data_IF_447286683936
#
_entry.id   IF_447286683936
#
_cell.length_a   1.000
_cell.length_b   1.000
_cell.length_c   1.000
_cell.angle_alpha   90.00
_cell.angle_beta   90.00
_cell.angle_gamma   90.00
#
_symmetry.space_group_name_H-M   'P 1'
#
loop_
_entity.id
_entity.type
_entity.pdbx_description
1 polymer ?
#
# COMPACT_ATOMS: atom_id res chain seq x y z
N UNK A 1 -11.62 7.54 8.43
CA UNK A 1 -10.03 7.53 8.36
C UNK A 1 -9.53 7.32 7.21
N UNK A 2 -10.43 6.61 6.07
CA UNK A 2 -9.75 6.38 4.35
C UNK A 2 -9.58 7.17 3.82
N UNK A 3 -11.06 8.62 3.83
CA UNK A 3 -10.11 9.90 2.96
C UNK A 3 -8.88 10.86 3.26
N UNK A 4 -8.65 10.49 4.50
CA UNK A 4 -7.38 11.81 4.76
C UNK A 4 -6.31 11.05 4.33
N UNK A 5 -6.00 9.68 4.30
CA UNK A 5 -4.91 8.89 3.82
C UNK A 5 -5.11 9.30 2.22
N UNK A 6 -6.01 8.74 1.49
CA UNK A 6 -6.02 9.11 0.10
C UNK A 6 -6.19 10.49 -0.65
N UNK A 7 -6.51 11.23 0.96
CA UNK A 7 -6.22 13.09 0.51
C UNK A 7 -4.81 13.36 0.32
N UNK A 8 -4.27 12.67 1.49
CA UNK A 8 -2.60 12.88 1.70
C UNK A 8 -1.99 12.39 0.41
N UNK A 9 -2.45 12.02 0.12
CA UNK A 9 -1.64 10.44 -1.09
C UNK A 9 -1.79 11.95 -2.18
N UNK A 10 -2.84 11.86 -2.30
CA UNK A 10 -3.93 12.60 -3.65
C UNK A 10 -2.65 14.47 -3.45
N UNK A 11 -2.24 15.06 -2.34
CA UNK A 11 -1.90 15.88 -2.24
C UNK A 11 -0.64 16.05 -2.78
N UNK A 12 0.24 15.01 -2.80
CA UNK A 12 1.57 14.67 -3.24
C UNK A 12 2.00 13.38 -3.76
N UNK A 13 1.24 13.19 -4.89
CA UNK A 13 1.21 11.89 -6.14
C UNK A 13 3.05 12.10 -6.60
N UNK A 14 3.80 13.22 -6.66
CA UNK A 14 4.82 13.11 -6.92
C UNK A 14 6.03 12.30 -5.72
N UNK A 15 5.73 12.21 -4.66
CA UNK A 15 6.16 11.21 -3.66
C UNK A 15 6.17 9.90 -3.99
N UNK A 16 4.97 9.05 -4.57
CA UNK A 16 4.98 7.49 -5.00
C UNK A 16 5.98 7.43 -6.24
N UNK A 17 6.81 6.69 -6.03
CA UNK A 17 7.49 6.26 -7.21
C UNK A 17 6.95 5.17 -7.92
N UNK A 18 6.32 3.98 -7.07
CA UNK A 18 5.75 2.95 -7.51
C UNK A 18 4.87 3.10 -7.10
N UNK A 19 3.66 1.98 -7.58
CA UNK A 19 2.64 0.96 -7.05
C UNK A 19 1.52 0.25 -7.81
N UNK A 20 0.84 -0.35 -7.21
CA UNK A 20 -0.09 -1.54 -7.73
C UNK A 20 -1.61 -1.15 -6.82
N UNK A 21 -2.42 -2.13 -7.96
CA UNK A 21 -3.70 -2.04 -7.27
C UNK A 21 -4.70 -3.47 -8.20
N UNK A 22 -5.57 -3.43 -7.19
CA UNK A 22 -6.17 -5.13 -7.67
C UNK A 22 -7.50 -5.03 -7.06
N UNK A 23 -8.51 -5.85 -7.99
CA UNK A 23 -9.64 -5.74 -7.86
C UNK A 23 -9.73 -6.86 -8.04
N UNK A 24 -11.24 -8.06 -7.26
CA UNK A 24 -11.37 -8.92 -6.57
C UNK A 24 -12.84 -8.90 -6.28
N UNK A 25 -13.86 -9.13 -7.34
CA UNK A 25 -15.00 -9.27 -7.03
C UNK A 25 -15.79 -10.97 -7.17
N UNK A 26 -16.24 -10.36 -5.61
CA UNK A 26 -17.08 -11.55 -5.09
C UNK A 26 -18.62 -11.52 -4.99
N UNK A 27 -19.39 -12.64 -5.20
CA UNK A 27 -20.82 -12.74 -5.35
C UNK A 27 -21.32 -12.58 -3.90
N UNK A 28 -20.56 -12.95 -2.93
CA UNK A 28 -20.91 -13.10 -1.41
C UNK A 28 -20.43 -12.05 -0.41
N UNK A 29 -20.93 -11.44 0.50
CA UNK A 29 -19.60 -10.75 1.76
C UNK A 29 -19.26 -11.74 2.21
N UNK A 30 -19.56 -12.69 2.45
CA UNK A 30 -18.40 -13.65 3.21
C UNK A 30 -17.79 -14.18 2.31
N UNK A 31 -17.20 -13.94 1.51
CA UNK A 31 -15.71 -14.46 0.28
C UNK A 31 -15.27 -13.57 0.49
N UNK A 32 -16.10 -12.29 0.36
CA UNK A 32 -15.01 -10.82 0.52
C UNK A 32 -14.51 -10.75 1.83
N UNK A 33 -15.35 -11.67 2.91
CA UNK A 33 -14.82 -10.95 4.39
C UNK A 33 -13.63 -12.09 4.44
N UNK A 34 -13.41 -13.10 4.11
CA UNK A 34 -12.47 -14.10 4.02
C UNK A 34 -11.17 -13.90 3.35
N UNK A 35 -11.26 -13.16 2.39
CA UNK A 35 -10.03 -12.16 1.57
C UNK A 35 -9.55 -11.23 2.31
N UNK A 36 -10.45 -10.33 2.69
CA UNK A 36 -10.35 -9.15 3.61
C UNK A 36 -9.11 -9.50 4.65
N UNK A 37 -9.66 -10.68 5.61
CA UNK A 37 -8.84 -11.26 6.31
C UNK A 37 -7.54 -11.48 5.74
N UNK A 38 -7.40 -12.58 5.20
CA UNK A 38 -6.41 -13.30 4.65
C UNK A 38 -5.48 -11.85 4.12
N UNK A 39 -5.77 -11.02 3.24
CA UNK A 39 -4.70 -9.65 2.90
C UNK A 39 -4.32 -9.07 4.11
N UNK A 40 -4.86 -8.79 5.21
CA UNK A 40 -4.93 -8.19 6.77
C UNK A 40 -3.57 -9.12 6.85
N UNK A 41 -3.89 -10.07 7.06
CA UNK A 41 -2.88 -11.23 7.95
C UNK A 41 -1.28 -11.18 7.16
N UNK A 42 -1.30 -11.23 5.33
CA UNK A 42 -0.72 -11.07 4.85
C UNK A 42 0.43 -10.07 4.86
N UNK A 43 -0.60 -9.06 4.81
CA UNK A 43 0.37 -7.30 4.55
C UNK A 43 1.09 -7.47 6.24
N UNK A 44 0.19 -8.09 7.39
CA UNK A 44 0.75 -7.67 8.76
C UNK A 44 1.81 -8.62 9.00
N UNK A 45 2.03 -9.17 7.95
CA UNK A 45 3.36 -10.77 8.11
C UNK A 45 4.53 -9.50 7.64
N UNK A 46 4.14 -9.11 7.00
CA UNK A 46 5.88 -8.20 6.50
C UNK A 46 6.24 -7.00 7.53
N UNK A 47 5.37 -6.86 8.79
CA UNK A 47 6.04 -6.15 9.45
C UNK A 47 7.36 -6.57 10.46
N UNK A 48 6.79 -7.86 10.49
CA UNK A 48 7.92 -8.67 11.26
C UNK A 48 9.65 -8.93 11.00
N UNK A 49 9.80 -8.94 9.38
CA UNK A 49 10.57 -9.49 9.05
C UNK A 49 11.72 -8.24 8.92
N UNK A 50 11.69 -7.37 8.90
CA UNK A 50 12.63 -6.13 8.87
C UNK A 50 13.02 -5.83 10.51
N UNK A 51 12.69 -6.39 11.86
CA UNK A 51 13.60 -6.25 12.93
C UNK A 51 15.08 -7.14 12.95
N UNK A 52 14.96 -8.34 12.15
CA UNK A 52 15.96 -9.40 12.20
C UNK A 52 17.76 -9.02 11.66
N UNK A 53 17.30 -7.69 10.85
CA UNK A 53 18.96 -7.16 10.47
C UNK A 53 19.16 -6.49 10.80
N UNK A 54 18.40 -5.86 11.66
CA UNK A 54 18.77 -4.30 12.55
C UNK A 54 20.33 -4.27 13.75
N UNK A 55 20.68 -5.70 14.06
CA UNK A 55 21.49 -5.63 15.05
C UNK A 55 23.03 -5.19 14.47
N UNK A 56 22.87 -4.81 13.34
CA UNK A 56 24.40 -5.00 12.84
C UNK A 56 24.76 -3.55 11.58
N UNK A 57 24.26 -3.11 11.37
CA UNK A 57 24.31 -2.24 10.13
C UNK A 57 24.37 -0.36 10.81
N UNK A 58 24.99 -0.63 11.72
CA UNK A 58 25.73 0.82 12.33
C UNK A 58 26.98 0.58 11.75
N UNK A 59 27.32 0.69 10.34
CA UNK A 59 28.59 0.41 10.02
C UNK A 59 29.02 0.85 8.33
N UNK A 60 29.72 2.80 8.34
CA UNK A 60 30.33 2.98 7.43
C UNK A 60 29.93 2.76 5.76
N UNK A 61 29.83 3.85 5.21
CA UNK A 61 30.30 4.13 4.07
C UNK A 61 30.32 3.40 2.68
N UNK A 62 29.06 3.93 2.12
CA UNK A 62 28.89 3.67 0.64
C UNK A 62 27.97 4.39 0.25
N UNK A 63 28.31 5.62 -0.56
CA UNK A 63 27.97 6.60 -1.29
C UNK A 63 26.76 5.97 -2.71
N UNK A 64 25.46 5.72 -2.53
CA UNK A 64 24.37 5.49 -3.22
C UNK A 64 23.30 5.63 -2.78
N UNK A 65 22.62 6.56 -3.39
CA UNK A 65 21.76 7.52 -2.73
C UNK A 65 20.70 6.33 -1.84
N UNK A 66 20.68 7.10 -0.62
CA UNK A 66 19.74 6.93 0.64
C UNK A 66 18.10 6.37 0.19
N UNK A 67 17.92 6.43 -0.46
CA UNK A 67 16.48 6.48 -0.61
C UNK A 67 15.41 5.66 0.28
N UNK A 68 14.59 6.09 0.96
CA UNK A 68 14.12 5.83 2.15
C UNK A 68 13.01 5.56 1.73
N UNK A 69 12.19 4.28 1.99
CA UNK A 69 10.62 4.43 1.38
C UNK A 69 9.60 3.85 2.71
N UNK A 70 8.48 4.21 2.16
CA UNK A 70 7.28 3.80 3.04
C UNK A 70 6.38 3.08 1.90
N UNK A 71 6.03 1.79 2.38
CA UNK A 71 4.82 1.18 1.86
C UNK A 71 3.95 1.40 2.20
N UNK A 72 2.34 2.04 1.86
CA UNK A 72 0.98 2.18 2.22
C UNK A 72 0.62 1.13 1.67
N UNK A 73 -0.73 0.87 2.07
CA UNK A 73 -0.95 -0.49 1.36
C UNK A 73 -2.95 -0.12 2.19
N UNK A 74 -3.55 -0.07 0.99
CA UNK A 74 -5.14 0.20 1.95
C UNK A 74 -6.16 -0.64 0.87
N UNK A 75 -6.76 -1.67 1.89
CA UNK A 75 -7.67 -2.65 1.73
C UNK A 75 -8.93 -2.19 1.62
N UNK A 76 -10.08 -2.37 0.74
CA UNK A 76 -11.26 -1.86 0.61
C UNK A 76 -12.39 -3.08 0.11
N UNK A 77 -13.30 -3.32 1.20
CA UNK A 77 -14.38 -3.95 0.90
C UNK A 77 -15.64 -3.09 0.38
N UNK A 78 -16.01 -3.06 -0.83
CA UNK A 78 -16.85 -2.41 -1.59
C UNK A 78 -18.51 -2.89 -1.64
N UNK A 79 -19.48 -2.42 -1.19
CA UNK A 79 -20.61 -3.10 -2.51
C UNK A 79 -20.82 -2.52 -3.78
N UNK A 80 -21.56 -3.32 -4.45
CA UNK A 80 -21.07 -2.94 -6.36
C UNK A 80 -19.28 -2.89 -7.33
N UNK A 81 -19.61 -3.00 -8.35
CA UNK A 81 -18.59 -3.43 -9.00
C UNK A 81 -17.42 -1.79 -8.76
N UNK A 82 -16.60 -1.85 -8.44
CA UNK A 82 -15.45 -0.41 -8.52
C UNK A 82 -14.31 -1.64 -9.72
N UNK A 83 -13.90 -0.30 -10.04
CA UNK A 83 -13.37 -1.06 -11.11
C UNK A 83 -11.80 -0.32 -10.75
N UNK A 84 -10.41 -0.49 -10.44
CA UNK A 84 -9.15 0.37 -10.73
C UNK A 84 -8.38 0.59 -11.70
N UNK A 85 -7.66 1.16 -11.61
CA UNK A 85 -7.02 1.02 -13.62
C UNK A 85 -5.77 0.28 -12.68
N UNK A 86 -4.88 -0.17 -13.29
CA UNK A 86 -3.18 -0.44 -13.23
C UNK A 86 -2.36 0.71 -12.74
N UNK A 87 -2.00 0.57 -11.76
CA UNK A 87 -1.04 1.91 -11.56
C UNK A 87 0.43 1.55 -12.40
N UNK A 88 0.86 2.02 -13.49
CA UNK A 88 2.31 2.26 -13.99
C UNK A 88 2.24 3.55 -14.62
N UNK A 89 2.00 4.85 -14.17
CA UNK A 89 2.39 6.20 -14.10
C UNK A 89 1.74 6.39 -13.49
N UNK A 90 1.83 8.08 -12.91
CA UNK A 90 1.52 8.79 -11.64
C UNK A 90 -0.19 9.56 -12.60
N UNK A 91 -0.33 9.58 -13.49
CA UNK A 91 -1.70 9.74 -13.92
C UNK A 91 -2.78 8.68 -13.74
N UNK A 92 -2.66 7.45 -13.79
CA UNK A 92 -3.42 6.59 -13.12
C UNK A 92 -3.42 6.02 -11.99
N UNK A 93 -1.69 6.31 -11.38
CA UNK A 93 -2.30 6.16 -9.56
C UNK A 93 -3.07 7.44 -9.47
N UNK A 94 -2.94 8.50 -9.59
CA UNK A 94 -3.76 9.68 -9.39
C UNK A 94 -5.65 9.28 -9.71
N UNK A 95 -5.72 8.59 -10.98
CA UNK A 95 -6.96 8.33 -11.47
C UNK A 95 -7.39 7.06 -10.09
N UNK A 96 -6.45 5.81 -9.55
CA UNK A 96 -7.17 5.01 -8.56
C UNK A 96 -7.45 5.72 -7.02
N UNK A 97 -6.41 6.66 -6.89
CA UNK A 97 -6.76 7.41 -5.54
C UNK A 97 -8.36 8.01 -5.85
N UNK A 98 -8.55 9.18 -6.87
CA UNK A 98 -9.92 9.51 -6.92
C UNK A 98 -10.84 8.63 -6.65
N UNK A 99 -10.97 7.55 -7.55
CA UNK A 99 -11.84 6.77 -7.28
C UNK A 99 -12.30 5.59 -5.93
N UNK A 100 -10.96 5.50 -5.95
CA UNK A 100 -11.38 5.38 -3.93
C UNK A 100 -11.77 6.52 -3.39
N UNK A 101 -11.37 7.48 -3.58
CA UNK A 101 -11.90 9.02 -2.68
C UNK A 101 -13.52 9.14 -3.32
N UNK A 102 -14.24 8.60 -4.54
CA UNK A 102 -15.66 8.77 -4.59
C UNK A 102 -16.55 7.61 -4.21
N UNK A 103 -15.56 6.72 -3.72
CA UNK A 103 -16.62 5.56 -3.17
C UNK A 103 -17.67 6.12 -1.93
N UNK A 104 -18.94 6.46 -2.10
CA UNK A 104 -19.77 6.63 -1.17
C UNK A 104 -19.47 5.73 -0.42
N UNK A 105 -19.65 6.47 0.98
CA UNK A 105 -19.26 5.61 2.48
C UNK A 105 -20.22 4.47 2.81
N UNK A 106 -21.59 4.88 2.53
CA UNK A 106 -22.84 3.92 1.92
C UNK A 106 -22.17 2.48 1.70
N UNK A 107 -21.89 2.90 0.67
CA UNK A 107 -21.12 1.56 -0.33
C UNK A 107 -20.20 0.87 0.41
N UNK A 108 -19.37 1.15 1.62
CA UNK A 108 -17.69 0.60 2.05
C UNK A 108 -18.23 -0.26 3.21
N UNK A 109 -18.03 -1.67 2.93
CA UNK A 109 -18.17 -2.33 4.28
C UNK A 109 -17.33 -2.46 4.99
N UNK A 110 -16.47 -2.40 3.91
CA UNK A 110 -15.19 -2.61 5.44
C UNK A 110 -13.54 -1.78 5.23
N UNK A 111 -12.56 -1.42 5.41
CA UNK A 111 -11.66 -0.74 5.12
C UNK A 111 -10.20 -0.83 6.31
N UNK A 112 -9.04 -1.47 5.95
CA UNK A 112 -8.03 -1.64 6.59
C UNK A 112 -6.47 -0.51 6.00
N UNK A 113 -6.15 0.11 6.42
CA UNK A 113 -4.88 0.79 5.83
C UNK A 113 -3.54 0.62 6.77
N UNK A 114 -2.44 -0.05 6.32
CA UNK A 114 -1.20 -0.48 6.73
C UNK A 114 -0.33 0.69 6.29
N UNK A 115 1.33 0.93 7.34
CA UNK A 115 2.45 1.68 6.39
C UNK A 115 3.22 0.81 6.80
N UNK A 116 4.34 0.59 5.88
CA UNK A 116 5.54 -0.31 6.09
C UNK A 116 6.89 0.33 6.03
N UNK A 117 7.62 0.87 7.07
CA UNK A 117 7.82 0.30 8.58
C UNK A 117 7.21 0.87 8.96
N UNK A 118 6.33 0.34 10.36
CA UNK A 118 5.84 1.08 11.46
C UNK A 118 6.39 1.35 12.25
N UNK A 119 7.31 1.62 12.86
CA UNK A 119 8.21 2.33 13.43
C UNK A 119 8.31 3.67 12.76
N UNK A 120 8.39 5.22 13.77
CA UNK A 120 8.74 6.44 13.77
C UNK A 120 10.59 6.42 13.01
N UNK A 121 10.59 7.08 12.10
CA UNK A 121 11.90 6.57 11.47
C UNK A 121 12.83 5.65 10.73
N UNK A 122 11.85 4.86 10.63
CA UNK A 122 12.00 3.86 10.27
C UNK A 122 11.64 3.39 8.68
N UNK A 123 12.16 3.22 8.01
CA UNK A 123 12.61 3.16 5.93
C UNK A 123 12.69 1.90 5.56
N UNK A 124 12.41 1.63 4.85
CA UNK A 124 12.33 0.48 3.65
C UNK A 124 13.85 0.75 2.64
N UNK A 125 14.65 0.11 2.72
CA UNK A 125 15.73 0.30 1.57
C UNK A 125 15.11 0.11 0.20
N UNK A 126 15.63 0.38 -1.15
CA UNK A 126 15.60 -0.11 -2.12
C UNK A 126 15.17 -1.47 -2.73
N UNK A 127 16.13 -2.03 -2.39
CA UNK A 127 16.07 -3.47 -2.37
C UNK A 127 15.13 -4.41 -1.16
N UNK A 128 14.49 -3.88 -0.04
CA UNK A 128 13.42 -4.63 0.22
C UNK A 128 12.32 -4.70 -0.12
N UNK A 129 12.45 -2.93 -0.84
CA UNK A 129 11.09 -2.63 -1.25
C UNK A 129 11.27 -4.03 -2.89
N UNK A 130 11.70 -4.28 -3.43
CA UNK A 130 11.85 -4.90 -4.54
C UNK A 130 11.74 -6.27 -4.06
N UNK A 131 12.22 -6.89 -2.94
CA UNK A 131 12.10 -8.24 -2.39
C UNK A 131 10.68 -8.89 -1.57
N UNK A 132 10.10 -7.44 -1.08
CA UNK A 132 9.06 -7.96 0.18
C UNK A 132 7.74 -7.13 -0.98
N UNK A 133 8.14 -6.29 -2.11
CA UNK A 133 6.99 -5.23 -2.96
C UNK A 133 7.00 -5.89 -3.96
N UNK A 134 7.38 -7.14 -4.37
CA UNK A 134 7.91 -7.25 -5.89
C UNK A 134 6.35 -7.21 -7.00
N UNK A 135 5.53 -6.92 -6.54
CA UNK A 135 4.28 -6.45 -7.41
C UNK A 135 3.96 -4.90 -7.67
N UNK A 136 4.77 -4.04 -7.03
CA UNK A 136 4.55 -2.54 -7.13
C UNK A 136 5.24 -2.30 -8.46
N UNK A 137 4.99 -1.94 -9.28
CA UNK A 137 5.45 -1.25 -10.50
C UNK A 137 5.68 0.39 -10.53
N UNK A 138 6.75 0.77 -11.18
CA UNK A 138 7.43 2.00 -11.03
C UNK A 138 6.13 2.38 -11.98
N UNK A 139 6.08 4.11 -11.35
CA UNK A 139 6.02 5.26 -12.11
C UNK A 139 6.01 6.16 -12.99
#
# INVERSE_FOLDING_TARGET
MHYKATLALLRHPDYCISGYSSVDVKRSLFECDKLFNRFSIEERSKFDVVNANDIGKKSATSQSSNNEYIVVTIIVVVDGVSKLPPIRSSAQLKNALQILASIPSRDIKKVKMFWNPQQENNFLTAQELLEDYALLNPI
#
